data_IF_409646751769
#
_entry.id   IF_409646751769
#
_cell.length_a   1.000
_cell.length_b   1.000
_cell.length_c   1.000
_cell.angle_alpha   90.00
_cell.angle_beta   90.00
_cell.angle_gamma   90.00
#
_symmetry.space_group_name_H-M   'P 1'
#
loop_
_entity.id
_entity.type
_entity.pdbx_description
1 polymer ?
#
# COMPACT_ATOMS: atom_id res chain seq x y z
N UNK A 1 0.40 -28.13 -18.16
CA UNK A 1 1.60 -28.71 -16.97
C UNK A 1 1.16 -28.23 -15.64
N UNK A 2 0.78 -29.61 -15.10
CA UNK A 2 0.64 -29.11 -13.65
C UNK A 2 1.57 -28.63 -12.46
N UNK A 3 1.24 -27.81 -11.41
CA UNK A 3 2.10 -27.01 -10.76
C UNK A 3 2.29 -27.83 -9.43
N UNK A 4 3.35 -28.48 -8.81
CA UNK A 4 3.51 -28.74 -7.06
C UNK A 4 4.19 -27.99 -6.61
N UNK A 5 3.74 -27.64 -5.33
CA UNK A 5 4.24 -26.94 -3.92
C UNK A 5 4.63 -27.97 -3.14
N UNK A 6 5.99 -28.24 -2.95
CA UNK A 6 6.71 -29.33 -2.19
C UNK A 6 6.57 -28.38 -0.94
N UNK A 7 5.57 -28.32 0.24
CA UNK A 7 5.89 -26.82 1.10
C UNK A 7 4.45 -27.50 2.05
N UNK A 8 4.38 -27.16 3.39
CA UNK A 8 3.18 -26.80 4.45
C UNK A 8 3.40 -25.60 4.83
N UNK A 9 4.40 -24.07 4.67
CA UNK A 9 4.58 -23.32 4.30
C UNK A 9 3.28 -22.59 3.96
N UNK A 10 2.24 -21.78 4.63
CA UNK A 10 1.36 -20.89 4.19
C UNK A 10 1.66 -19.62 4.16
N UNK A 11 2.73 -19.35 4.34
CA UNK A 11 3.57 -17.87 3.88
C UNK A 11 3.69 -18.34 2.03
N UNK A 12 4.64 -19.44 2.11
CA UNK A 12 4.26 -19.91 0.50
C UNK A 12 3.51 -19.88 -0.49
N UNK A 13 2.52 -20.85 0.02
CA UNK A 13 1.15 -21.27 -0.38
C UNK A 13 0.47 -19.94 -0.98
N UNK A 14 0.78 -18.51 -0.26
CA UNK A 14 -0.36 -17.22 -0.05
C UNK A 14 0.91 -16.58 -1.37
N UNK A 15 1.82 -16.83 -0.96
CA UNK A 15 2.96 -15.53 -2.22
C UNK A 15 2.44 -16.45 -3.66
N UNK A 16 2.69 -17.78 -3.77
CA UNK A 16 2.42 -18.50 -4.75
C UNK A 16 0.90 -17.92 -5.56
N UNK A 17 0.07 -18.44 -4.84
CA UNK A 17 -1.35 -18.04 -5.12
C UNK A 17 -1.68 -16.35 -5.45
N UNK A 18 -1.21 -15.71 -4.33
CA UNK A 18 -1.22 -14.16 -4.77
C UNK A 18 -0.51 -14.17 -6.38
N UNK A 19 0.79 -14.04 -6.90
CA UNK A 19 1.16 -14.45 -8.16
C UNK A 19 0.34 -15.21 -9.46
N UNK A 20 -0.69 -15.87 -9.09
CA UNK A 20 -1.77 -15.90 -10.38
C UNK A 20 -1.49 -17.80 -10.19
N UNK A 21 -0.90 -18.14 -9.64
CA UNK A 21 -0.06 -19.63 -10.23
C UNK A 21 -1.45 -20.70 -9.70
N UNK A 22 -1.63 -21.41 -10.51
CA UNK A 22 -2.50 -22.49 -10.29
C UNK A 22 -1.90 -24.04 -10.08
N UNK A 23 -1.36 -23.94 -8.59
CA UNK A 23 -0.92 -25.34 -8.47
C UNK A 23 -1.29 -26.08 -7.22
N UNK A 24 -0.82 -27.68 -7.11
CA UNK A 24 -1.65 -28.70 -5.56
C UNK A 24 -0.53 -28.31 -4.75
N UNK A 25 -0.79 -28.44 -3.50
CA UNK A 25 0.27 -28.96 -2.67
C UNK A 25 0.71 -29.64 -1.84
N UNK A 26 2.03 -30.23 -2.46
CA UNK A 26 2.23 -31.63 -2.07
C UNK A 26 3.54 -31.48 -1.20
N UNK A 27 2.95 -31.44 -0.02
CA UNK A 27 4.26 -31.51 1.15
C UNK A 27 4.82 -32.38 1.39
N UNK A 28 6.18 -31.76 1.33
CA UNK A 28 7.69 -33.06 1.53
C UNK A 28 7.26 -33.48 2.91
N UNK A 29 7.89 -34.54 3.24
CA UNK A 29 8.29 -35.15 4.44
C UNK A 29 9.24 -35.63 4.79
N UNK A 30 10.15 -34.78 4.00
CA UNK A 30 11.74 -34.80 4.25
C UNK A 30 12.01 -33.87 5.70
N UNK A 31 13.03 -34.18 6.43
CA UNK A 31 13.21 -33.81 7.95
C UNK A 31 14.43 -33.02 7.41
N UNK A 32 14.28 -31.48 7.41
CA UNK A 32 15.28 -30.23 7.36
C UNK A 32 16.55 -30.58 8.33
N UNK A 33 17.53 -30.26 7.53
CA UNK A 33 18.81 -30.44 8.49
C UNK A 33 19.33 -29.01 8.15
N UNK A 34 19.80 -29.27 9.92
CA UNK A 34 20.14 -27.61 10.64
C UNK A 34 21.70 -27.72 10.77
N UNK A 35 22.33 -28.74 10.23
CA UNK A 35 24.19 -28.79 10.24
C UNK A 35 24.60 -30.08 9.01
N UNK A 36 25.16 -29.87 8.15
CA UNK A 36 25.81 -31.02 7.38
C UNK A 36 26.95 -30.87 6.99
N UNK A 37 28.02 -31.39 7.75
CA UNK A 37 29.29 -31.40 7.21
C UNK A 37 30.09 -29.84 7.65
N UNK A 38 30.34 -29.46 6.51
CA UNK A 38 31.13 -27.78 6.78
C UNK A 38 30.51 -27.52 5.18
N UNK A 39 29.26 -27.38 4.99
CA UNK A 39 28.33 -26.67 4.19
C UNK A 39 28.31 -24.95 4.68
N UNK A 40 28.23 -24.59 3.43
CA UNK A 40 27.78 -23.08 3.72
C UNK A 40 26.20 -22.96 4.00
N UNK A 41 26.06 -21.91 4.62
CA UNK A 41 24.00 -21.47 4.62
C UNK A 41 23.75 -21.97 3.89
N UNK A 42 24.27 -21.23 2.25
CA UNK A 42 23.93 -21.45 1.25
C UNK A 42 23.46 -22.52 0.58
N UNK A 43 24.86 -22.93 0.86
CA UNK A 43 24.43 -24.72 0.39
C UNK A 43 24.02 -25.73 1.11
N UNK A 44 23.34 -25.05 2.50
CA UNK A 44 22.58 -26.15 3.39
C UNK A 44 21.27 -25.94 2.56
N UNK A 45 20.46 -24.28 2.69
CA UNK A 45 19.34 -24.20 2.31
C UNK A 45 19.05 -24.70 0.73
N UNK A 46 20.13 -24.74 -0.16
CA UNK A 46 19.95 -25.61 -1.39
C UNK A 46 19.61 -27.04 -1.11
N UNK A 47 20.59 -27.58 -0.76
CA UNK A 47 20.47 -29.12 -0.16
C UNK A 47 19.10 -29.56 0.38
N UNK A 48 18.78 -28.83 1.40
CA UNK A 48 17.54 -28.87 2.03
C UNK A 48 15.85 -28.68 0.75
N UNK A 49 16.12 -27.95 -0.12
CA UNK A 49 15.09 -27.29 -1.01
C UNK A 49 15.17 -28.20 -1.50
N UNK A 50 16.59 -28.74 -2.20
CA UNK A 50 16.48 -29.77 -3.27
C UNK A 50 15.89 -31.08 -2.97
N UNK A 51 16.15 -32.34 -1.78
CA UNK A 51 15.71 -32.98 -1.30
C UNK A 51 14.09 -32.96 -1.41
N UNK A 52 14.11 -31.58 -0.75
CA UNK A 52 12.02 -31.71 -0.59
C UNK A 52 11.42 -31.41 -2.03
N UNK A 53 12.19 -31.36 -3.21
CA UNK A 53 11.38 -31.00 -4.31
C UNK A 53 11.68 -32.70 -5.30
N UNK A 54 12.51 -33.42 -4.32
CA UNK A 54 13.21 -34.50 -5.43
C UNK A 54 11.99 -35.53 -4.63
N UNK A 55 11.77 -35.76 -2.83
CA UNK A 55 10.91 -36.37 -2.62
C UNK A 55 9.61 -36.72 -3.52
N UNK A 56 9.23 -35.26 -3.66
CA UNK A 56 7.57 -34.99 -4.55
C UNK A 56 8.01 -35.48 -5.84
N UNK A 57 9.07 -35.17 -6.70
CA UNK A 57 9.23 -35.50 -8.01
C UNK A 57 9.16 -36.74 -8.09
N UNK A 58 10.01 -37.89 -7.43
CA UNK A 58 9.49 -39.25 -7.44
C UNK A 58 8.12 -39.51 -7.03
N UNK A 59 7.06 -39.03 -6.71
CA UNK A 59 5.94 -39.46 -6.50
C UNK A 59 4.77 -38.97 -7.88
N UNK A 60 5.45 -38.26 -8.93
CA UNK A 60 4.66 -37.63 -9.76
C UNK A 60 5.31 -38.20 -11.42
N UNK A 61 4.46 -38.34 -12.12
CA UNK A 61 4.50 -38.82 -13.41
C UNK A 61 5.56 -37.37 -14.50
N UNK A 62 4.59 -36.37 -14.19
CA UNK A 62 4.44 -35.16 -14.79
C UNK A 62 4.20 -34.05 -13.92
N UNK A 63 5.04 -32.99 -14.21
CA UNK A 63 4.67 -31.74 -13.82
C UNK A 63 5.86 -30.95 -13.33
N UNK A 64 5.51 -29.80 -12.40
CA UNK A 64 6.69 -28.91 -12.09
C UNK A 64 6.37 -28.87 -10.55
N UNK A 65 7.56 -29.34 -9.79
CA UNK A 65 7.55 -29.11 -8.18
C UNK A 65 8.58 -27.95 -8.43
N UNK A 66 8.46 -27.07 -7.05
CA UNK A 66 8.90 -26.19 -6.64
C UNK A 66 8.95 -26.28 -4.71
N UNK A 67 9.96 -26.35 -4.43
CA UNK A 67 10.63 -26.52 -2.88
C UNK A 67 11.13 -25.74 -2.50
N UNK A 68 11.18 -25.21 -1.43
CA UNK A 68 12.11 -23.65 -0.47
C UNK A 68 12.46 -24.38 0.53
N UNK A 69 13.63 -23.98 1.06
CA UNK A 69 13.87 -23.87 2.77
C UNK A 69 14.15 -22.67 3.15
N UNK A 70 14.01 -22.15 4.44
CA UNK A 70 14.68 -20.77 4.62
C UNK A 70 15.15 -20.92 6.06
N UNK A 71 16.36 -20.26 6.33
CA UNK A 71 16.86 -20.27 7.79
C UNK A 71 17.58 -19.08 8.03
N UNK A 72 16.75 -18.71 9.34
CA UNK A 72 17.66 -16.82 9.99
C UNK A 72 18.97 -17.59 10.66
N UNK A 73 20.07 -16.50 10.40
CA UNK A 73 21.37 -16.67 10.88
C UNK A 73 21.61 -15.54 11.93
N UNK A 74 22.18 -15.78 12.42
CA UNK A 74 22.85 -14.13 13.40
C UNK A 74 24.05 -14.66 14.12
N UNK A 75 25.27 -14.01 13.64
CA UNK A 75 26.64 -13.86 14.94
C UNK A 75 26.59 -15.68 14.75
N UNK A 76 26.46 -16.34 13.52
CA UNK A 76 26.87 -17.68 13.24
C UNK A 76 26.19 -19.00 14.07
N UNK A 77 24.91 -18.59 14.23
CA UNK A 77 23.84 -18.95 14.73
C UNK A 77 22.80 -19.37 14.07
N UNK A 78 21.90 -20.10 13.74
CA UNK A 78 20.61 -20.63 12.81
C UNK A 78 19.62 -20.64 13.80
N UNK A 79 18.33 -19.94 13.71
CA UNK A 79 17.38 -19.80 14.28
C UNK A 79 16.22 -20.12 13.26
N UNK A 80 15.83 -21.67 13.13
CA UNK A 80 14.83 -22.08 13.02
C UNK A 80 13.12 -21.73 13.28
N UNK A 81 12.60 -22.57 13.49
CA UNK A 81 11.29 -22.41 14.21
C UNK A 81 11.03 -22.96 15.73
N UNK A 82 10.65 -21.69 16.60
CA UNK A 82 10.57 -21.95 17.76
C UNK A 82 10.12 -23.35 18.50
N UNK A 83 10.31 -23.96 19.25
CA UNK A 83 10.06 -25.48 19.99
C UNK A 83 8.87 -24.81 21.39
N UNK A 84 8.47 -23.64 21.59
CA UNK A 84 7.98 -23.46 22.22
C UNK A 84 7.43 -22.04 22.42
N UNK A 85 6.58 -21.24 22.96
CA UNK A 85 6.39 -19.65 23.20
C UNK A 85 7.97 -19.42 24.21
N UNK A 86 8.07 -19.99 25.01
CA UNK A 86 9.49 -19.55 25.47
C UNK A 86 10.78 -18.55 25.05
N UNK A 87 10.93 -20.25 23.96
CA UNK A 87 11.64 -20.43 23.25
C UNK A 87 11.94 -19.39 21.84
N UNK A 88 10.21 -19.14 21.88
CA UNK A 88 10.17 -17.70 20.64
C UNK A 88 10.54 -16.19 21.29
N UNK A 89 10.24 -16.13 22.57
CA UNK A 89 10.78 -14.75 23.18
C UNK A 89 12.34 -14.63 23.18
N UNK A 90 12.68 -16.01 23.33
CA UNK A 90 14.19 -15.66 24.01
C UNK A 90 15.10 -15.59 22.30
N UNK A 91 14.14 -15.96 21.00
CA UNK A 91 14.92 -16.05 19.79
C UNK A 91 14.36 -14.89 19.04
N UNK A 92 13.05 -13.90 19.27
CA UNK A 92 12.57 -12.62 18.89
C UNK A 92 13.38 -11.86 19.37
N UNK A 93 13.99 -12.03 20.97
CA UNK A 93 14.90 -10.87 21.59
C UNK A 93 16.16 -11.21 21.25
N UNK A 94 16.62 -11.65 21.00
CA UNK A 94 17.78 -11.82 20.48
C UNK A 94 18.07 -11.35 18.88
N UNK A 95 17.12 -12.01 17.88
CA UNK A 95 17.42 -11.52 16.75
C UNK A 95 16.84 -9.60 16.63
N UNK A 96 16.18 -9.20 17.77
CA UNK A 96 15.67 -7.49 17.65
C UNK A 96 17.42 -7.32 17.75
N UNK A 97 18.48 -7.90 18.88
CA UNK A 97 19.53 -7.01 19.32
C UNK A 97 20.74 -6.72 18.19
N UNK A 98 20.36 -7.01 17.07
CA UNK A 98 21.46 -6.83 15.66
C UNK A 98 21.18 -7.41 14.56
N UNK A 99 21.43 -7.17 13.47
CA UNK A 99 20.99 -7.61 12.32
C UNK A 99 21.13 -9.19 11.62
N UNK A 100 20.25 -9.48 11.40
CA UNK A 100 20.53 -10.75 11.19
C UNK A 100 19.90 -11.33 9.48
N UNK A 101 20.54 -12.30 8.67
CA UNK A 101 20.25 -12.98 7.56
C UNK A 101 19.64 -13.65 7.05
N UNK A 102 18.23 -13.80 6.65
CA UNK A 102 17.74 -15.10 6.23
C UNK A 102 18.05 -15.37 4.93
N UNK A 103 18.79 -17.09 4.87
CA UNK A 103 18.86 -17.56 3.88
C UNK A 103 17.65 -18.06 3.43
N UNK A 104 17.37 -18.43 1.82
CA UNK A 104 16.18 -19.15 1.19
C UNK A 104 16.84 -19.76 0.16
N UNK A 105 16.92 -21.19 0.10
CA UNK A 105 17.22 -21.97 -0.69
C UNK A 105 16.28 -22.34 -1.52
N UNK A 106 16.11 -22.53 -3.06
CA UNK A 106 15.04 -23.20 -4.28
C UNK A 106 15.16 -24.13 -4.90
N UNK A 107 14.53 -24.89 -5.05
CA UNK A 107 14.68 -25.74 -6.37
C UNK A 107 13.30 -25.98 -6.46
N UNK A 108 13.78 -26.06 -7.94
CA UNK A 108 12.38 -26.34 -9.30
C UNK A 108 12.65 -27.69 -10.09
N UNK A 109 11.94 -28.39 -10.57
CA UNK A 109 12.38 -29.65 -10.77
C UNK A 109 10.69 -29.51 -11.66
N UNK A 110 11.36 -29.52 -13.17
CA UNK A 110 10.63 -30.52 -14.16
C UNK A 110 10.53 -31.52 -15.07
N UNK A 111 9.82 -32.32 -14.40
CA UNK A 111 9.15 -33.82 -15.27
C UNK A 111 8.30 -33.82 -16.35
N UNK A 112 8.76 -34.04 -17.49
CA UNK A 112 7.75 -33.76 -18.79
C UNK A 112 8.65 -34.68 -20.07
N UNK A 113 7.76 -36.21 -20.31
CA UNK A 113 7.99 -36.93 -21.48
C UNK A 113 9.57 -37.71 -20.92
N UNK A 114 9.61 -38.38 -19.53
CA UNK A 114 10.74 -39.24 -18.50
C UNK A 114 11.91 -38.13 -18.82
N UNK A 115 11.75 -36.62 -19.26
CA UNK A 115 12.91 -36.11 -18.95
C UNK A 115 13.30 -35.36 -17.71
N UNK A 116 14.31 -35.08 -16.66
CA UNK A 116 13.69 -34.54 -15.31
C UNK A 116 14.94 -33.37 -15.88
N UNK A 117 14.55 -31.81 -15.59
CA UNK A 117 15.17 -30.79 -15.57
C UNK A 117 15.27 -30.32 -13.83
N UNK A 118 16.52 -29.70 -13.59
CA UNK A 118 16.11 -29.45 -12.54
C UNK A 118 17.16 -27.74 -12.23
N UNK A 119 16.67 -27.55 -11.50
CA UNK A 119 17.61 -25.78 -11.37
C UNK A 119 17.24 -25.44 -9.51
N UNK A 120 18.52 -25.21 -9.07
CA UNK A 120 18.80 -24.71 -8.09
C UNK A 120 19.37 -23.54 -7.41
N UNK A 121 18.74 -22.74 -7.06
CA UNK A 121 19.56 -21.59 -6.47
C UNK A 121 18.93 -20.88 -5.17
N UNK A 122 19.92 -19.95 -4.46
CA UNK A 122 19.76 -19.26 -3.33
C UNK A 122 19.39 -17.71 -3.46
N UNK A 123 18.73 -17.23 -2.32
CA UNK A 123 18.57 -15.87 -1.81
C UNK A 123 19.14 -15.32 -0.57
N UNK A 124 19.96 -14.60 -0.40
CA UNK A 124 20.28 -14.01 0.63
C UNK A 124 19.13 -12.44 1.16
N UNK A 125 18.95 -12.32 2.40
CA UNK A 125 18.49 -10.74 2.94
C UNK A 125 18.64 -10.67 4.16
N UNK A 126 19.35 -9.20 4.31
CA UNK A 126 19.35 -8.78 5.75
C UNK A 126 18.29 -8.06 6.25
N UNK A 127 18.25 -8.13 7.58
CA UNK A 127 16.85 -7.60 7.99
C UNK A 127 17.26 -7.10 9.24
N UNK A 128 17.34 -5.51 9.18
CA UNK A 128 17.40 -5.19 10.87
C UNK A 128 16.03 -4.91 11.14
N UNK A 129 16.32 -4.64 12.69
CA UNK A 129 14.81 -4.75 13.42
C UNK A 129 15.75 -3.31 14.84
N UNK A 130 14.37 -2.69 15.36
CA UNK A 130 14.69 -1.89 15.98
C UNK A 130 15.23 -2.92 17.85
N UNK A 131 15.55 -2.72 18.52
CA UNK A 131 15.83 -3.77 19.81
C UNK A 131 14.40 -3.60 20.97
N UNK A 132 13.81 -4.94 21.26
CA UNK A 132 12.64 -5.43 21.88
C UNK A 132 13.05 -5.44 23.18
N UNK A 133 12.03 -4.48 24.09
CA UNK A 133 11.30 -5.00 25.24
C UNK A 133 10.49 -6.21 25.53
N UNK A 134 10.81 -7.19 26.56
CA UNK A 134 9.81 -8.20 26.95
C UNK A 134 8.57 -8.32 26.57
N UNK A 135 8.39 -6.88 27.01
CA UNK A 135 6.85 -6.45 27.44
C UNK A 135 5.89 -6.08 25.91
N UNK A 136 7.06 -5.86 24.79
CA UNK A 136 6.96 -5.19 23.68
C UNK A 136 6.65 -7.09 22.78
N UNK A 137 7.50 -7.75 23.08
CA UNK A 137 7.37 -9.16 22.42
C UNK A 137 5.86 -9.46 22.82
N UNK A 138 5.44 -9.76 24.33
CA UNK A 138 4.82 -10.68 24.73
C UNK A 138 3.64 -9.73 24.03
N UNK A 139 3.57 -8.57 24.50
CA UNK A 139 2.31 -8.01 23.48
C UNK A 139 1.88 -8.10 21.64
N UNK A 140 3.44 -8.40 21.30
CA UNK A 140 3.15 -8.83 19.82
C UNK A 140 2.77 -10.27 19.52
N UNK A 141 3.42 -11.38 20.55
CA UNK A 141 2.64 -12.83 20.25
C UNK A 141 1.05 -12.78 21.08
N UNK A 142 0.99 -11.93 21.86
CA UNK A 142 -0.90 -11.66 21.89
C UNK A 142 -1.53 -11.44 20.47
N UNK A 143 -0.86 -11.13 19.66
CA UNK A 143 -1.82 -11.07 18.35
C UNK A 143 -0.92 -11.54 17.22
N UNK A 144 -0.15 -12.11 17.48
CA UNK A 144 0.47 -13.00 16.26
C UNK A 144 1.26 -14.67 16.71
N UNK A 145 0.66 -15.83 16.20
CA UNK A 145 1.49 -16.93 16.35
C UNK A 145 2.82 -16.85 16.25
N UNK A 146 3.81 -17.20 16.79
CA UNK A 146 5.37 -17.30 16.23
C UNK A 146 5.76 -18.49 15.91
N UNK A 147 4.74 -19.31 16.01
CA UNK A 147 5.32 -20.93 15.92
C UNK A 147 5.73 -21.35 14.77
N UNK A 148 5.09 -21.16 13.83
CA UNK A 148 4.99 -21.36 11.74
C UNK A 148 6.48 -20.67 11.60
N UNK A 149 7.23 -19.55 12.23
CA UNK A 149 7.76 -18.58 11.32
C UNK A 149 9.65 -18.73 11.87
N UNK A 150 10.10 -18.90 10.87
CA UNK A 150 11.84 -19.07 11.27
C UNK A 150 12.13 -17.47 11.97
N UNK A 151 12.45 -17.31 12.86
CA UNK A 151 12.94 -16.55 13.76
C UNK A 151 11.65 -16.03 14.54
N UNK A 152 10.73 -16.15 14.62
CA UNK A 152 9.42 -15.51 15.44
C UNK A 152 8.72 -14.33 15.27
N UNK A 153 9.18 -14.27 14.07
CA UNK A 153 8.44 -12.71 13.88
C UNK A 153 7.62 -12.73 11.87
N UNK A 154 6.78 -12.00 11.96
CA UNK A 154 6.44 -11.75 10.78
C UNK A 154 6.69 -10.51 10.03
N UNK A 155 6.90 -10.53 8.46
CA UNK A 155 7.18 -9.08 8.00
C UNK A 155 6.14 -8.37 7.64
N UNK A 156 4.89 -9.09 7.03
CA UNK A 156 3.71 -8.71 6.46
C UNK A 156 2.68 -8.39 7.25
N UNK A 157 2.57 -8.78 8.82
CA UNK A 157 1.82 -8.87 9.66
C UNK A 157 2.60 -7.60 10.56
N UNK A 158 2.13 -7.43 11.82
CA UNK A 158 1.91 -6.59 13.14
C UNK A 158 3.96 -6.91 13.29
N UNK A 159 4.52 -7.75 13.29
CA UNK A 159 6.16 -7.53 13.09
C UNK A 159 6.91 -6.40 12.16
N UNK A 160 6.17 -5.96 11.60
CA UNK A 160 6.18 -5.21 10.76
C UNK A 160 7.06 -3.85 11.51
N UNK A 161 6.25 -3.56 12.59
CA UNK A 161 6.32 -2.06 13.02
C UNK A 161 7.61 -2.17 13.93
N UNK A 162 8.69 -3.24 13.57
CA UNK A 162 10.10 -3.21 14.77
C UNK A 162 10.77 -3.54 13.55
N UNK A 163 10.77 -3.46 12.11
CA UNK A 163 11.69 -4.25 11.05
C UNK A 163 11.86 -2.28 10.49
N UNK A 164 13.22 -1.99 11.04
CA UNK A 164 14.11 -0.86 10.18
C UNK A 164 14.22 -0.76 9.14
N UNK A 165 14.64 -1.82 8.47
CA UNK A 165 15.32 -1.79 7.26
C UNK A 165 15.76 -3.24 6.93
N UNK A 166 15.70 -3.44 5.45
CA UNK A 166 15.42 -4.61 4.72
C UNK A 166 16.96 -4.31 3.73
N UNK A 167 17.75 -5.23 3.13
CA UNK A 167 18.85 -5.46 2.44
C UNK A 167 18.77 -6.79 1.74
N UNK A 168 18.40 -6.04 0.67
CA UNK A 168 18.00 -7.52 -0.14
C UNK A 168 16.35 -7.63 -1.13
N UNK A 169 16.07 -8.53 -1.15
CA UNK A 169 14.96 -9.38 -1.27
C UNK A 169 13.53 -9.83 -0.25
N UNK A 170 12.54 -8.58 -0.17
CA UNK A 170 11.60 -8.85 0.44
C UNK A 170 10.62 -10.17 0.38
N UNK A 171 10.59 -10.27 -0.62
CA UNK A 171 10.27 -12.22 -0.56
C UNK A 171 10.52 -13.13 0.08
N UNK A 172 12.09 -12.72 -0.09
CA UNK A 172 12.87 -14.07 0.50
C UNK A 172 12.76 -14.02 2.19
N UNK A 173 12.67 -12.65 2.41
CA UNK A 173 12.24 -12.81 3.99
C UNK A 173 10.75 -13.27 4.37
N UNK A 174 9.44 -12.90 3.39
CA UNK A 174 8.27 -14.03 3.89
C UNK A 174 8.76 -15.19 3.94
N UNK A 175 9.58 -15.65 3.02
CA UNK A 175 10.37 -17.13 3.07
C UNK A 175 9.84 -17.80 1.28
N UNK A 176 9.65 -16.83 0.06
CA UNK A 176 10.04 -17.19 -0.96
C UNK A 176 10.39 -16.54 -1.85
N UNK A 177 11.78 -16.54 -2.54
CA UNK A 177 12.64 -15.52 -3.45
C UNK A 177 11.98 -15.25 -4.95
N UNK A 178 10.92 -14.35 -5.34
CA UNK A 178 9.90 -14.45 -6.59
C UNK A 178 11.20 -14.50 -7.89
N UNK A 179 11.63 -13.18 -7.10
CA UNK A 179 13.00 -12.84 -8.61
C UNK A 179 13.58 -14.06 -8.79
N UNK A 180 14.06 -15.16 -8.13
CA UNK A 180 14.99 -15.90 -8.33
C UNK A 180 13.85 -16.96 -8.97
N UNK A 181 13.30 -17.01 -7.99
CA UNK A 181 11.74 -18.20 -9.01
C UNK A 181 11.47 -17.98 -10.47
N UNK A 182 11.44 -16.43 -11.24
CA UNK A 182 11.52 -16.04 -12.30
C UNK A 182 12.60 -16.26 -12.97
N UNK A 183 13.73 -16.19 -12.47
CA UNK A 183 15.02 -16.59 -13.52
C UNK A 183 15.24 -18.04 -13.69
N UNK A 184 14.66 -18.67 -12.63
CA UNK A 184 14.67 -20.24 -12.63
C UNK A 184 13.17 -20.72 -13.42
N UNK A 185 12.44 -20.18 -13.63
CA UNK A 185 11.62 -20.31 -14.82
C UNK A 185 11.85 -20.09 -16.29
N UNK A 186 12.80 -18.96 -16.54
CA UNK A 186 13.20 -18.73 -17.62
C UNK A 186 14.48 -20.09 -17.76
N UNK A 187 14.82 -20.34 -17.51
CA UNK A 187 16.50 -21.02 -17.14
C UNK A 187 15.43 -22.60 -17.50
N UNK A 188 14.17 -22.60 -17.08
CA UNK A 188 13.39 -24.46 -17.57
C UNK A 188 12.63 -23.91 -18.86
N UNK A 189 12.54 -22.77 -19.32
CA UNK A 189 11.74 -22.86 -20.86
C UNK A 189 10.35 -22.71 -20.22
N UNK A 190 9.58 -21.83 -19.07
CA UNK A 190 8.71 -21.66 -18.51
C UNK A 190 8.00 -20.36 -18.92
N UNK A 191 7.81 -20.34 -20.62
CA UNK A 191 8.06 -19.03 -21.17
C UNK A 191 6.25 -18.64 -21.02
N UNK A 192 5.08 -19.70 -21.20
CA UNK A 192 3.94 -19.95 -20.67
C UNK A 192 3.42 -19.30 -19.08
N UNK A 193 4.06 -20.10 -17.94
CA UNK A 193 3.79 -20.08 -17.09
C UNK A 193 4.29 -18.24 -16.74
N UNK A 194 5.51 -17.38 -16.94
CA UNK A 194 5.68 -16.39 -17.01
C UNK A 194 4.61 -15.37 -17.36
N UNK A 195 4.35 -15.17 -19.14
CA UNK A 195 3.47 -14.50 -19.72
C UNK A 195 1.92 -14.70 -18.75
N UNK A 196 1.45 -15.65 -18.43
CA UNK A 196 0.48 -16.43 -17.67
C UNK A 196 0.69 -15.15 -16.27
N UNK A 197 1.49 -14.91 -15.89
CA UNK A 197 1.62 -14.19 -14.51
C UNK A 197 1.55 -12.51 -14.89
N UNK A 198 2.05 -12.47 -15.67
CA UNK A 198 1.74 -10.85 -16.40
C UNK A 198 0.51 -10.34 -17.16
N UNK A 199 -0.16 -11.11 -17.42
CA UNK A 199 -1.26 -11.47 -18.26
C UNK A 199 -2.17 -10.94 -17.04
N UNK A 200 -2.13 -11.94 -15.72
CA UNK A 200 -3.05 -11.66 -14.71
C UNK A 200 -2.82 -10.31 -13.89
N UNK A 201 -2.00 -9.66 -14.50
CA UNK A 201 -1.57 -8.42 -13.39
C UNK A 201 -2.43 -7.33 -14.60
N UNK A 202 -3.57 -7.05 -14.28
CA UNK A 202 -4.02 -6.38 -15.06
C UNK A 202 -3.94 -4.95 -14.71
N UNK A 203 -2.52 -4.44 -15.76
CA UNK A 203 -2.21 -3.05 -15.78
C UNK A 203 -3.36 -2.39 -17.14
N UNK A 204 -4.16 -1.88 -16.43
CA UNK A 204 -4.38 -0.84 -17.53
C UNK A 204 -3.62 0.14 -17.61
N UNK A 205 -2.90 0.62 -18.89
CA UNK A 205 -2.12 1.36 -19.04
C UNK A 205 -3.68 2.89 -20.05
N UNK A 206 -3.92 3.97 -19.09
CA UNK A 206 -4.86 5.28 -19.38
C UNK A 206 -3.71 6.14 -19.41
N UNK A 207 -4.93 7.26 -20.33
CA UNK A 207 -4.38 8.30 -21.05
C UNK A 207 -4.90 9.47 -19.95
N UNK A 208 -4.44 9.75 -18.53
CA UNK A 208 -5.15 10.71 -17.95
C UNK A 208 -5.22 12.01 -18.22
N UNK A 209 -6.48 12.60 -18.60
CA UNK A 209 -6.84 13.89 -19.15
C UNK A 209 -6.38 15.49 -18.68
N UNK A 210 -6.58 14.80 -17.07
CA UNK A 210 -5.93 16.01 -16.28
C UNK A 210 -4.95 16.12 -16.02
N UNK A 211 -3.90 15.09 -15.75
CA UNK A 211 -2.16 14.91 -15.74
C UNK A 211 -1.57 15.51 -16.62
N UNK A 212 -2.07 14.98 -17.93
CA UNK A 212 -1.59 15.05 -19.36
C UNK A 212 -0.92 13.87 -19.42
N UNK A 213 -0.50 12.61 -18.80
CA UNK A 213 0.33 11.48 -18.78
C UNK A 213 -0.34 10.08 -19.37
N UNK A 214 0.62 9.42 -19.38
CA UNK A 214 -0.04 8.09 -19.92
C UNK A 214 0.60 7.32 -18.39
N UNK A 215 -0.53 7.06 -17.52
CA UNK A 215 -0.38 6.43 -16.37
C UNK A 215 -0.50 4.93 -16.22
N UNK A 216 -0.31 3.99 -15.27
CA UNK A 216 0.20 2.72 -15.31
C UNK A 216 -1.36 2.27 -13.91
N UNK A 217 -2.22 1.96 -14.37
CA UNK A 217 -3.40 1.34 -12.97
C UNK A 217 -3.18 -0.45 -12.98
N UNK A 218 -2.96 -0.34 -11.42
CA UNK A 218 -3.32 -1.42 -11.52
C UNK A 218 -4.28 -1.81 -10.74
N UNK A 219 -4.99 -0.85 -10.10
CA UNK A 219 -6.55 -0.47 -9.78
C UNK A 219 -7.39 0.21 -10.69
N UNK A 220 -8.10 -0.58 -11.91
CA UNK A 220 -9.06 0.06 -12.70
C UNK A 220 -10.07 0.89 -12.04
N UNK A 221 -10.61 1.43 -12.72
CA UNK A 221 -11.88 2.65 -12.32
C UNK A 221 -13.10 1.78 -11.40
N UNK A 222 -13.34 0.64 -12.04
CA UNK A 222 -14.25 -0.52 -11.20
C UNK A 222 -14.04 -1.02 -9.87
N UNK A 223 -12.52 -1.42 -9.47
CA UNK A 223 -11.51 -1.19 -8.48
C UNK A 223 -11.60 -0.39 -7.26
N UNK A 224 -11.62 0.83 -8.09
CA UNK A 224 -11.45 2.27 -6.95
C UNK A 224 -12.91 2.64 -7.03
N UNK A 225 -14.04 2.47 -7.37
CA UNK A 225 -15.25 2.40 -7.20
C UNK A 225 -15.83 1.68 -6.04
N UNK A 226 -15.38 0.88 -6.19
CA UNK A 226 -16.14 -0.65 -5.44
C UNK A 226 -15.04 -0.64 -3.94
N UNK A 227 -13.90 0.19 -3.83
CA UNK A 227 -13.04 0.09 -2.82
C UNK A 227 -13.51 1.54 -2.06
N UNK A 228 -13.88 2.82 -2.93
CA UNK A 228 -14.92 3.90 -1.92
C UNK A 228 -15.97 3.55 -1.76
N UNK A 229 -16.74 2.56 -1.53
CA UNK A 229 -17.79 2.47 -1.51
C UNK A 229 -17.59 1.49 -0.25
N UNK A 230 -16.59 0.82 0.06
CA UNK A 230 -15.94 0.20 1.49
C UNK A 230 -16.07 1.12 2.27
N UNK A 231 -14.91 2.42 1.87
CA UNK A 231 -14.51 3.43 2.72
C UNK A 231 -15.78 4.18 3.40
N UNK A 232 -16.57 4.17 2.66
CA UNK A 232 -17.62 4.90 2.85
C UNK A 232 -18.54 4.62 3.77
N UNK A 233 -18.82 2.78 3.60
CA UNK A 233 -19.74 2.11 4.96
C UNK A 233 -18.73 2.32 5.90
N UNK A 234 -17.56 2.63 5.84
CA UNK A 234 -17.22 3.02 6.89
C UNK A 234 -17.13 4.24 7.97
N UNK A 235 -16.35 5.25 6.78
CA UNK A 235 -16.73 6.40 7.53
C UNK A 235 -18.62 6.70 8.39
N UNK A 236 -19.39 6.00 7.05
CA UNK A 236 -20.62 6.16 7.86
C UNK A 236 -21.07 5.65 8.88
N UNK A 237 -19.86 4.66 9.73
CA UNK A 237 -20.14 3.99 11.18
C UNK A 237 -19.21 4.84 11.47
N UNK A 238 -18.23 5.42 11.60
CA UNK A 238 -17.26 5.80 11.88
C UNK A 238 -17.48 7.36 12.93
N UNK A 239 -18.08 8.26 11.89
CA UNK A 239 -18.46 9.51 11.67
C UNK A 239 -19.63 9.97 11.76
N UNK A 240 -19.83 11.46 12.47
CA UNK A 240 -21.50 12.05 12.10
C UNK A 240 -21.28 12.54 10.89
N UNK A 241 -22.59 12.49 10.52
CA UNK A 241 -22.96 13.32 9.81
C UNK A 241 -24.45 14.64 10.35
N UNK A 242 -23.61 16.07 9.48
CA UNK A 242 -24.85 17.01 9.87
C UNK A 242 -25.97 16.57 9.37
N UNK A 243 -27.56 17.14 10.01
CA UNK A 243 -28.65 16.94 9.76
C UNK A 243 -29.45 18.15 9.03
N UNK A 244 -28.50 19.04 8.54
CA UNK A 244 -28.95 20.46 8.23
C UNK A 244 -28.92 19.92 7.31
N UNK A 245 -30.30 20.11 6.30
CA UNK A 245 -30.54 20.42 4.91
C UNK A 245 -30.46 21.01 3.81
N UNK A 246 -29.87 22.18 4.52
CA UNK A 246 -29.13 23.50 3.64
C UNK A 246 -27.87 23.56 3.43
N UNK A 247 -27.08 23.15 4.60
CA UNK A 247 -25.36 22.92 4.25
C UNK A 247 -25.37 21.46 3.14
N UNK A 248 -26.08 20.44 3.42
CA UNK A 248 -25.76 19.27 2.64
C UNK A 248 -26.45 19.65 1.08
N UNK A 249 -27.21 20.48 1.25
CA UNK A 249 -27.84 20.87 -1.03
C UNK A 249 -26.75 22.07 -1.41
N UNK A 250 -26.36 22.94 -0.11
CA UNK A 250 -25.34 23.94 -0.51
C UNK A 250 -24.20 23.25 -1.40
N UNK A 251 -23.73 21.87 -0.31
CA UNK A 251 -22.39 21.57 -0.86
C UNK A 251 -22.34 20.45 -2.25
N UNK A 252 -24.00 20.01 -1.99
CA UNK A 252 -24.05 19.02 -3.10
C UNK A 252 -24.29 19.48 -4.49
N UNK A 253 -24.62 20.61 -4.73
CA UNK A 253 -25.39 21.60 -5.54
C UNK A 253 -23.70 22.52 -6.41
N UNK A 254 -23.40 23.02 -5.51
CA UNK A 254 -21.36 23.29 -6.09
C UNK A 254 -20.48 21.84 -6.33
N UNK A 255 -20.61 20.99 -5.77
CA UNK A 255 -19.72 19.94 -6.04
C UNK A 255 -20.30 19.73 -7.27
N UNK A 256 -21.84 19.04 -7.14
CA UNK A 256 -21.76 18.62 -8.91
C UNK A 256 -21.59 19.26 -9.70
N UNK A 257 -21.85 20.98 -10.05
CA UNK A 257 -21.52 21.65 -10.44
C UNK A 257 -20.42 21.75 -11.22
N UNK A 258 -19.29 21.65 -10.66
CA UNK A 258 -17.71 21.10 -10.79
C UNK A 258 -17.10 19.99 -11.18
N UNK A 259 -18.08 18.61 -10.52
CA UNK A 259 -17.69 17.59 -11.40
C UNK A 259 -17.95 17.33 -12.75
N UNK A 260 -19.43 17.96 -13.13
CA UNK A 260 -19.82 17.88 -14.40
C UNK A 260 -18.81 18.85 -15.38
N UNK A 261 -17.72 19.76 -15.04
CA UNK A 261 -16.62 20.04 -15.74
C UNK A 261 -15.29 19.83 -15.93
N UNK A 262 -15.45 18.92 -14.86
CA UNK A 262 -14.26 17.85 -14.59
C UNK A 262 -14.00 16.90 -15.68
N UNK A 263 -12.20 16.82 -15.62
CA UNK A 263 -11.98 15.44 -16.54
C UNK A 263 -12.57 14.64 -16.45
N UNK A 264 -13.02 13.89 -15.32
CA UNK A 264 -13.12 12.84 -14.91
C UNK A 264 -14.64 12.69 -14.83
N UNK A 265 -15.49 11.75 -16.27
CA UNK A 265 -17.13 12.06 -15.97
C UNK A 265 -17.21 10.45 -15.50
N UNK A 266 -16.94 9.61 -15.48
CA UNK A 266 -17.05 7.80 -15.48
C UNK A 266 -17.26 7.43 -14.25
N UNK A 267 -17.28 8.78 -13.49
CA UNK A 267 -17.57 7.92 -12.03
C UNK A 267 -18.92 8.76 -11.41
N UNK A 268 -19.80 8.22 -10.86
CA UNK A 268 -20.55 8.95 -9.88
C UNK A 268 -19.87 9.75 -8.62
N UNK A 269 -20.07 11.18 -8.50
CA UNK A 269 -19.87 12.19 -7.47
C UNK A 269 -20.55 12.23 -6.42
N UNK A 270 -20.17 11.71 -5.11
CA UNK A 270 -21.23 12.13 -3.73
C UNK A 270 -20.57 12.72 -3.05
N UNK A 271 -20.97 13.77 -2.41
CA UNK A 271 -21.00 15.01 -1.45
C UNK A 271 -21.76 14.79 -0.20
N UNK A 272 -20.56 14.67 0.76
CA UNK A 272 -21.27 14.79 2.22
C UNK A 272 -20.78 15.70 3.21
N UNK A 273 -21.43 16.40 4.26
CA UNK A 273 -21.24 17.14 5.39
C UNK A 273 -20.98 16.65 6.56
N UNK A 274 -19.95 16.39 7.08
CA UNK A 274 -19.67 15.98 8.04
C UNK A 274 -19.63 16.71 9.93
N UNK A 275 -19.83 16.20 10.40
CA UNK A 275 -20.50 17.22 12.10
C UNK A 275 -18.64 17.12 13.04
N UNK A 276 -18.01 17.74 12.05
CA UNK A 276 -16.80 18.24 12.97
C UNK A 276 -16.46 19.50 12.73
N UNK A 277 -16.04 20.34 13.73
CA UNK A 277 -15.64 21.74 14.29
C UNK A 277 -14.45 21.76 13.57
N UNK A 278 -13.75 21.07 13.07
CA UNK A 278 -12.16 21.48 12.03
C UNK A 278 -12.25 21.93 10.92
N UNK A 279 -11.56 22.86 10.30
CA UNK A 279 -11.28 23.18 9.06
C UNK A 279 -10.70 22.19 8.19
N UNK A 280 -11.97 21.22 7.79
CA UNK A 280 -11.29 20.90 6.76
C UNK A 280 -11.92 19.82 5.83
N UNK A 281 -11.59 19.30 4.67
CA UNK A 281 -12.19 18.72 3.61
C UNK A 281 -11.48 17.83 3.20
N UNK A 282 -11.98 16.47 2.33
CA UNK A 282 -11.08 15.49 2.00
C UNK A 282 -11.72 14.44 1.09
N UNK A 283 -11.36 14.03 0.03
CA UNK A 283 -11.96 12.92 -0.79
C UNK A 283 -11.65 11.06 -1.08
N UNK A 284 -12.58 10.59 -0.84
CA UNK A 284 -11.85 9.38 -1.27
C UNK A 284 -12.00 8.50 -2.48
N UNK A 285 -11.01 7.45 -2.93
CA UNK A 285 -11.40 6.99 -4.56
C UNK A 285 -12.85 7.05 -5.02
N UNK A 286 -13.09 7.04 -5.54
CA UNK A 286 -14.65 6.82 -6.40
C UNK A 286 -15.55 7.67 -6.33
N UNK A 287 -15.46 9.03 -6.09
CA UNK A 287 -15.94 9.57 -6.27
C UNK A 287 -16.50 10.71 -5.06
N UNK A 288 -15.93 10.24 -3.72
CA UNK A 288 -16.78 10.69 -2.62
C UNK A 288 -15.68 11.55 -2.02
N UNK A 289 -16.35 12.86 -1.66
CA UNK A 289 -15.88 14.37 -0.96
C UNK A 289 -16.99 14.46 0.42
N UNK A 290 -15.95 14.84 1.10
CA UNK A 290 -16.14 15.12 2.59
C UNK A 290 -15.76 16.41 3.10
N UNK A 291 -16.74 17.23 3.70
CA UNK A 291 -16.39 18.16 3.79
C UNK A 291 -17.15 18.76 5.83
N UNK A 292 -16.14 19.23 6.53
CA UNK A 292 -16.15 19.48 7.30
C UNK A 292 -17.48 20.18 7.68
N UNK A 293 -18.36 20.76 9.14
CA UNK A 293 -19.02 22.10 9.20
C UNK A 293 -18.08 22.76 9.75
N UNK A 294 -17.09 22.70 10.26
CA UNK A 294 -16.18 23.62 10.71
C UNK A 294 -15.49 24.38 9.76
N UNK A 295 -15.42 23.83 8.62
CA UNK A 295 -14.94 24.11 7.30
C UNK A 295 -15.88 25.19 6.66
N UNK A 296 -17.16 24.75 6.62
CA UNK A 296 -18.41 25.63 6.14
C UNK A 296 -18.72 27.00 6.74
N UNK A 297 -18.47 26.89 8.32
CA UNK A 297 -18.24 28.27 8.93
C UNK A 297 -17.38 29.20 9.04
N UNK A 298 -15.97 28.83 8.43
CA UNK A 298 -14.62 29.67 8.00
C UNK A 298 -15.00 30.25 6.34
N UNK A 299 -15.53 29.55 5.52
CA UNK A 299 -15.58 30.05 4.28
C UNK A 299 -16.68 31.39 4.21
N UNK A 300 -16.68 32.51 3.28
CA UNK A 300 -17.02 33.51 3.32
C UNK A 300 -17.86 33.79 2.06
N UNK A 301 -18.05 32.86 1.32
CA UNK A 301 -18.85 32.83 0.02
C UNK A 301 -19.05 31.71 -0.69
N UNK A 302 -19.60 31.14 -1.68
CA UNK A 302 -19.61 30.19 -2.59
C UNK A 302 -18.50 29.77 -3.05
N UNK A 303 -17.53 30.71 -3.91
CA UNK A 303 -16.69 31.05 -4.54
C UNK A 303 -15.45 30.30 -4.22
N UNK A 304 -15.24 31.06 -2.45
CA UNK A 304 -14.45 29.82 -1.68
C UNK A 304 -14.43 27.97 -0.96
N UNK A 305 -15.97 28.20 -1.35
CA UNK A 305 -16.38 26.78 -1.05
C UNK A 305 -16.25 26.01 -2.66
N UNK A 306 -16.47 26.70 -3.24
CA UNK A 306 -16.36 25.95 -4.40
C UNK A 306 -14.93 25.83 -4.55
N UNK A 307 -14.04 26.69 -4.97
CA UNK A 307 -12.80 26.18 -5.14
C UNK A 307 -12.06 25.29 -4.12
N UNK A 308 -12.37 24.95 -2.96
CA UNK A 308 -12.15 24.04 -1.63
C UNK A 308 -12.90 22.09 -2.45
N UNK A 309 -13.85 22.75 -2.95
CA UNK A 309 -14.38 21.24 -3.62
C UNK A 309 -13.55 20.73 -4.90
N UNK A 310 -13.02 22.16 -5.83
CA UNK A 310 -12.60 21.54 -7.01
C UNK A 310 -11.57 21.07 -6.57
N UNK A 311 -10.25 21.51 -5.27
CA UNK A 311 -9.41 21.31 -5.06
C UNK A 311 -9.66 19.88 -4.86
N UNK A 312 -10.66 19.33 -3.76
CA UNK A 312 -10.91 17.52 -3.56
C UNK A 312 -11.47 16.89 -5.10
N UNK A 313 -12.00 17.50 -5.50
CA UNK A 313 -12.11 17.08 -7.41
C UNK A 313 -11.04 17.04 -7.98
N UNK A 314 -10.16 17.72 -7.52
CA UNK A 314 -8.62 17.78 -8.62
C UNK A 314 -7.99 16.15 -7.98
N UNK A 315 -7.65 15.87 -6.78
CA UNK A 315 -7.62 14.84 -6.40
C UNK A 315 -7.61 13.20 -6.51
N UNK A 316 -9.31 13.36 -6.99
CA UNK A 316 -9.89 12.49 -7.46
C UNK A 316 -9.22 11.86 -9.23
N UNK A 317 -9.55 13.08 -9.80
CA UNK A 317 -9.49 13.31 -11.28
C UNK A 317 -8.26 12.64 -11.31
N UNK A 318 -7.01 13.63 -10.84
CA UNK A 318 -6.09 13.10 -11.07
C UNK A 318 -5.31 11.50 -10.25
N UNK A 319 -6.42 11.12 -9.53
CA UNK A 319 -6.71 9.21 -8.95
C UNK A 319 -5.06 9.49 -7.91
N UNK A 320 -4.90 10.71 -7.20
CA UNK A 320 -3.50 10.77 -6.26
C UNK A 320 -3.92 9.37 -5.07
N UNK A 321 -5.05 9.22 -4.47
CA UNK A 321 -5.23 8.07 -3.72
C UNK A 321 -4.84 6.82 -4.26
N UNK A 322 -5.62 6.53 -5.70
CA UNK A 322 -5.18 4.96 -6.28
C UNK A 322 -3.33 5.01 -6.33
N UNK A 323 -2.69 6.11 -6.79
CA UNK A 323 -1.33 5.99 -7.44
C UNK A 323 -0.55 6.03 -6.03
N UNK A 324 -0.92 6.25 -4.91
CA UNK A 324 -0.44 6.61 -3.56
C UNK A 324 -0.31 4.97 -2.56
N UNK A 325 -2.05 4.28 -3.07
CA UNK A 325 -2.39 2.84 -2.15
C UNK A 325 -0.99 2.06 -3.52
N UNK A 326 -1.11 2.41 -4.87
CA UNK A 326 -0.33 1.38 -6.10
C UNK A 326 1.28 1.35 -5.67
N UNK A 327 1.99 2.81 -5.53
CA UNK A 327 3.42 3.18 -5.04
C UNK A 327 4.11 2.45 -3.41
N UNK A 328 3.41 1.94 -2.93
CA UNK A 328 3.39 1.25 -1.60
C UNK A 328 3.48 -0.23 -1.91
N UNK A 329 2.86 -0.91 -3.48
CA UNK A 329 3.22 -2.31 -3.80
C UNK A 329 2.73 -3.03 -2.73
N UNK A 330 1.38 -2.79 -1.92
CA UNK A 330 0.69 -3.72 -0.98
C UNK A 330 -0.47 -4.05 -2.15
N UNK A 331 0.18 -5.67 -2.54
CA UNK A 331 0.05 -6.83 -3.09
C UNK A 331 -1.37 -7.82 -2.04
N UNK A 332 -1.17 -6.96 -0.64
CA UNK A 332 -2.08 -7.33 0.26
C UNK A 332 -3.24 -6.72 0.03
N UNK A 333 -3.90 -5.62 -0.80
CA UNK A 333 -4.98 -4.80 -0.83
C UNK A 333 -5.53 -4.96 -1.94
N UNK A 334 -4.72 -5.61 -2.72
CA UNK A 334 -5.43 -6.43 -3.95
C UNK A 334 -6.49 -7.63 -3.91
N UNK A 335 -5.91 -8.55 -2.88
CA UNK A 335 -6.67 -9.61 -2.48
C UNK A 335 -8.03 -9.17 -1.65
N UNK A 336 -7.93 -7.94 -1.09
CA UNK A 336 -9.10 -7.54 -0.37
C UNK A 336 -10.48 -7.16 -0.86
N UNK A 337 -9.66 -6.88 -1.67
CA UNK A 337 -10.98 -5.92 -3.21
C UNK A 337 -11.39 -7.40 -4.33
N UNK A 338 -10.43 -8.37 -4.08
CA UNK A 338 -10.78 -9.51 -4.63
C UNK A 338 -11.85 -10.01 -4.15
N UNK A 339 -11.85 -9.76 -2.67
CA UNK A 339 -13.12 -11.15 -1.64
C UNK A 339 -14.06 -9.63 -2.01
N UNK A 340 -14.49 -8.86 -2.51
CA UNK A 340 -15.40 -7.99 -2.36
C UNK A 340 -16.45 -8.70 -3.71
N UNK A 341 -16.23 -9.34 -4.58
CA UNK A 341 -16.71 -10.42 -5.28
C UNK A 341 -17.92 -11.06 -4.07
N UNK A 342 -19.45 -10.97 -4.10
CA UNK A 342 -20.23 -11.08 -3.23
C UNK A 342 -20.27 -12.58 -2.79
N UNK A 343 -18.97 -12.75 -1.85
CA UNK A 343 -19.09 -13.86 -1.34
C UNK A 343 -20.07 -14.03 0.48
N UNK A 344 -20.64 -14.20 0.04
CA UNK A 344 -21.54 -14.33 1.49
C UNK A 344 -20.72 -14.85 3.04
N UNK A 345 -20.87 -14.20 3.79
CA UNK A 345 -20.16 -14.45 5.25
C UNK A 345 -18.90 -14.28 5.62
N UNK A 346 -17.90 -13.88 4.91
CA UNK A 346 -16.45 -13.82 5.24
C UNK A 346 -16.07 -12.57 5.93
N UNK A 347 -15.89 -12.26 7.29
CA UNK A 347 -15.60 -11.04 7.91
C UNK A 347 -14.06 -10.60 7.68
N UNK A 348 -13.40 -10.70 6.68
CA UNK A 348 -12.13 -10.05 5.85
C UNK A 348 -12.57 -8.86 4.92
N UNK A 349 -13.89 -8.32 4.63
CA UNK A 349 -13.99 -7.38 3.78
C UNK A 349 -13.85 -5.58 4.96
N UNK A 350 -13.72 -5.95 6.65
CA UNK A 350 -13.24 -4.82 7.42
C UNK A 350 -11.83 -4.79 7.35
N UNK A 351 -10.98 -5.53 7.27
CA UNK A 351 -9.48 -5.10 7.35
C UNK A 351 -8.95 -4.59 5.92
N UNK A 352 -9.99 -4.29 4.93
CA UNK A 352 -9.53 -3.64 3.59
C UNK A 352 -9.97 -1.96 3.92
N UNK A 353 -11.12 -2.27 4.17
CA UNK A 353 -11.87 -0.87 4.46
C UNK A 353 -10.90 -0.32 5.77
N UNK A 354 -10.29 -0.93 6.78
CA UNK A 354 -9.38 -0.44 7.65
C UNK A 354 -8.54 0.34 7.14
N UNK A 355 -7.74 -0.58 6.42
CA UNK A 355 -6.34 -0.31 5.65
C UNK A 355 -6.35 0.88 4.88
N UNK A 356 -7.66 1.27 4.19
CA UNK A 356 -7.45 2.28 3.32
C UNK A 356 -8.15 3.51 3.72
N UNK A 357 -9.08 3.06 4.81
CA UNK A 357 -9.93 4.46 5.73
C UNK A 357 -8.54 4.94 6.75
N UNK A 358 -7.37 3.83 7.20
CA UNK A 358 -6.12 4.30 7.71
C UNK A 358 -5.33 5.43 6.62
N UNK A 359 -5.53 4.79 5.21
CA UNK A 359 -4.57 5.44 4.56
C UNK A 359 -5.29 6.94 4.15
N UNK A 360 -6.49 6.62 3.94
CA UNK A 360 -7.63 7.65 3.57
C UNK A 360 -6.82 8.89 4.69
N UNK A 361 -6.78 8.84 5.99
CA UNK A 361 -6.11 9.67 7.03
C UNK A 361 -4.21 10.19 7.17
N UNK A 362 -4.03 9.73 6.04
CA UNK A 362 -2.82 9.93 5.26
C UNK A 362 -2.54 11.17 4.37
N UNK A 363 -1.96 12.89 4.36
CA UNK A 363 -2.12 13.54 3.40
C UNK A 363 -1.10 13.09 2.52
N UNK A 364 -1.63 14.09 1.29
CA UNK A 364 -1.02 13.88 -0.26
C UNK A 364 0.67 14.39 -0.28
N UNK A 365 1.30 13.76 -1.14
CA UNK A 365 2.36 14.62 -1.74
C UNK A 365 2.49 15.52 -1.95
N UNK A 366 3.88 16.51 -2.35
CA UNK A 366 3.51 18.09 -2.36
C UNK A 366 3.25 18.04 -3.72
N UNK A 367 3.87 17.51 -4.62
CA UNK A 367 3.14 17.33 -5.76
C UNK A 367 2.05 17.44 -6.57
N UNK A 368 1.34 16.25 -5.31
CA UNK A 368 0.05 16.43 -5.73
C UNK A 368 -0.74 17.12 -5.58
N UNK A 369 -0.65 17.46 -4.06
CA UNK A 369 -1.15 19.15 -3.72
C UNK A 369 -1.06 20.08 -4.75
N UNK A 370 0.20 20.54 -5.24
CA UNK A 370 -0.05 21.39 -6.20
C UNK A 370 -0.63 21.25 -7.53
N UNK A 371 -0.78 20.02 -7.82
CA UNK A 371 -1.75 19.43 -9.03
C UNK A 371 -3.11 19.92 -8.58
N UNK A 372 -3.28 19.26 -7.19
CA UNK A 372 -4.87 19.46 -7.03
C UNK A 372 -5.27 21.34 -6.97
N UNK A 373 -4.22 21.79 -6.68
CA UNK A 373 -4.22 23.72 -6.92
C UNK A 373 -4.89 23.68 -8.49
N UNK A 374 -4.17 23.27 -8.83
CA UNK A 374 -3.72 23.71 -10.58
C UNK A 374 -5.31 23.42 -11.53
N UNK A 375 -5.50 21.46 -10.77
CA UNK A 375 -7.18 21.72 -11.27
C UNK A 375 -8.17 21.88 -10.99
N UNK A 376 -8.16 22.87 -9.28
CA UNK A 376 -9.21 23.23 -8.60
C UNK A 376 -9.45 24.57 -9.55
N UNK A 377 -8.52 25.19 -9.13
CA UNK A 377 -8.39 26.41 -9.76
C UNK A 377 -9.28 26.95 -11.45
N UNK A 378 -8.95 25.84 -12.03
CA UNK A 378 -9.26 25.78 -13.65
C UNK A 378 -10.56 25.03 -13.69
N UNK A 379 -11.30 23.87 -12.59
CA UNK A 379 -12.64 23.64 -12.76
C UNK A 379 -13.41 24.28 -12.01
N UNK A 380 -13.18 25.39 -11.30
CA UNK A 380 -13.94 26.24 -10.21
C UNK A 380 -14.17 27.26 -11.02
N UNK A 381 -12.84 27.88 -12.49
CA UNK A 381 -13.08 28.50 -13.11
C UNK A 381 -14.23 28.45 -14.29
N UNK A 382 -14.21 26.87 -14.63
CA UNK A 382 -14.79 26.28 -15.81
C UNK A 382 -16.16 26.04 -15.28
N UNK A 383 -16.57 25.78 -14.36
CA UNK A 383 -17.68 25.70 -13.14
C UNK A 383 -18.85 27.28 -12.86
N UNK A 384 -17.97 28.40 -13.40
CA UNK A 384 -18.34 29.80 -13.21
C UNK A 384 -18.34 30.65 -12.19
N UNK A 385 -17.22 29.84 -11.32
CA UNK A 385 -17.07 30.00 -9.46
C UNK A 385 -15.76 31.12 -10.10
N UNK A 386 -15.53 32.12 -8.99
CA UNK A 386 -14.12 33.19 -9.18
C UNK A 386 -13.14 31.79 -8.50
N UNK A 387 -12.23 31.76 -9.66
CA UNK A 387 -11.15 31.08 -8.98
C UNK A 387 -9.89 31.69 -8.30
N UNK A 388 -9.96 33.17 -7.76
CA UNK A 388 -9.16 33.78 -7.22
C UNK A 388 -9.35 33.57 -5.45
N UNK A 389 -10.66 33.12 -5.39
CA UNK A 389 -11.47 32.94 -4.18
C UNK A 389 -10.52 31.39 -3.52
N UNK A 390 -9.53 30.70 -4.45
CA UNK A 390 -9.26 29.68 -3.68
C UNK A 390 -7.26 30.58 -3.01
N UNK A 391 -6.86 31.58 -3.75
CA UNK A 391 -5.90 32.47 -2.92
C UNK A 391 -6.36 32.94 -1.98
N UNK A 392 -7.55 33.19 -2.01
CA UNK A 392 -7.96 34.12 -0.53
C UNK A 392 -8.31 33.05 0.53
N UNK A 393 -8.78 31.56 0.09
CA UNK A 393 -8.88 30.87 1.31
C UNK A 393 -7.96 30.12 1.62
N UNK A 394 -6.85 30.38 0.86
CA UNK A 394 -5.25 29.52 1.68
C UNK A 394 -4.29 30.37 2.29
N UNK A 395 -4.58 32.35 2.03
CA UNK A 395 -4.31 32.97 3.28
C UNK A 395 -5.22 33.04 4.21
N UNK A 396 -6.67 32.89 4.54
CA UNK A 396 -7.22 32.24 5.60
C UNK A 396 -6.52 31.28 6.31
N UNK A 397 -7.04 30.48 6.03
CA UNK A 397 -6.05 29.28 6.66
C UNK A 397 -5.01 29.35 6.93
N UNK A 398 -4.33 30.10 6.75
CA UNK A 398 -2.95 29.94 6.94
C UNK A 398 -3.08 30.69 8.32
N UNK A 399 -3.65 31.81 8.04
CA UNK A 399 -3.71 33.01 9.17
C UNK A 399 -4.60 31.99 10.65
N UNK A 400 -5.39 31.40 10.13
CA UNK A 400 -6.54 30.71 10.97
C UNK A 400 -5.47 29.76 11.40
N UNK A 401 -4.34 28.92 11.03
CA UNK A 401 -3.67 27.83 11.74
C UNK A 401 -2.69 28.33 12.67
N UNK A 402 -1.80 30.11 12.22
CA UNK A 402 -0.72 30.24 12.56
C UNK A 402 -1.70 31.16 14.36
N UNK A 403 -2.94 30.88 13.99
CA UNK A 403 -3.58 31.68 15.73
C UNK A 403 -3.74 30.30 16.98
N UNK A 404 -3.51 28.98 16.07
CA UNK A 404 -4.08 27.36 16.89
C UNK A 404 -3.01 27.31 17.53
N UNK A 405 -2.82 26.66 18.38
CA UNK A 405 -1.39 25.71 19.39
C UNK A 405 -1.21 24.31 18.18
N UNK A 406 -0.20 24.50 18.38
CA UNK A 406 0.72 23.06 17.31
C UNK A 406 -0.57 21.95 17.54
N UNK A 407 -1.57 21.95 17.29
CA UNK A 407 -2.16 20.33 17.32
C UNK A 407 -1.46 19.34 16.55
N UNK A 408 -0.96 17.96 16.96
CA UNK A 408 0.16 17.11 16.11
C UNK A 408 -0.71 16.85 14.87
N UNK A 409 -2.47 17.24 14.35
CA UNK A 409 -2.32 16.95 13.00
C UNK A 409 -3.06 18.13 12.06
N UNK A 410 -2.06 19.05 12.50
CA UNK A 410 -1.90 20.50 11.92
C UNK A 410 -2.37 20.06 10.12
N UNK A 411 -3.00 20.66 9.39
CA UNK A 411 -3.04 20.43 7.88
C UNK A 411 -1.24 21.13 7.24
N UNK A 412 -0.72 21.63 7.82
CA UNK A 412 0.49 22.47 7.50
C UNK A 412 1.47 20.92 7.81
N UNK A 413 1.74 20.02 8.46
CA UNK A 413 2.34 19.29 8.30
C UNK A 413 2.37 18.33 6.73
N UNK A 414 1.90 17.81 6.12
CA UNK A 414 1.24 17.62 4.81
C UNK A 414 1.92 18.19 3.46
N UNK A 415 1.06 19.58 3.46
CA UNK A 415 0.66 20.42 2.77
C UNK A 415 2.13 21.29 2.34
N UNK A 416 2.22 21.58 1.09
CA UNK A 416 3.14 22.94 0.58
C UNK A 416 3.25 23.98 1.05
N UNK A 417 4.15 24.96 0.44
CA UNK A 417 4.36 26.28 1.09
C UNK A 417 2.95 26.84 1.10
N UNK A 418 2.47 27.95 1.23
CA UNK A 418 1.29 28.85 0.89
C UNK A 418 1.60 29.55 -0.57
N UNK A 419 3.01 30.30 -0.73
CA UNK A 419 3.15 31.03 -1.26
C UNK A 419 3.32 29.89 -2.82
N UNK A 420 3.87 28.55 -2.57
CA UNK A 420 3.90 27.52 -3.55
C UNK A 420 2.64 27.53 -4.39
N UNK A 421 2.01 27.32 -3.39
CA UNK A 421 0.31 26.83 -3.98
C UNK A 421 -0.07 27.97 -4.74
N UNK A 422 -0.13 29.36 -4.42
CA UNK A 422 -0.47 30.50 -5.18
C UNK A 422 -0.18 30.32 -6.15
N UNK A 423 1.27 30.25 -6.70
CA UNK A 423 2.18 30.21 -7.90
C UNK A 423 1.65 29.51 -8.81
N UNK A 424 1.67 28.47 -8.31
CA UNK A 424 0.42 27.51 -9.18
C UNK A 424 -0.75 27.59 -9.51
N UNK A 425 -1.65 28.27 -8.89
CA UNK A 425 -3.19 29.01 -9.17
C UNK A 425 -2.77 29.92 -10.17
N UNK A 426 -1.94 30.81 -9.58
CA UNK A 426 -1.62 31.91 -11.00
C UNK A 426 -1.37 31.72 -12.06
N UNK A 427 -0.43 30.80 -12.27
CA UNK A 427 -0.12 30.11 -13.24
C UNK A 427 -0.79 29.26 -14.42
N UNK A 428 -1.82 28.57 -13.50
CA UNK A 428 -3.05 28.20 -13.99
C UNK A 428 -4.36 29.23 -14.64
N UNK A 429 -4.39 30.36 -13.56
CA UNK A 429 -4.90 31.36 -14.34
C UNK A 429 -4.27 32.33 -15.68
N UNK A 430 -3.34 32.04 -15.75
CA UNK A 430 -1.89 32.95 -16.61
C UNK A 430 -1.75 34.41 -16.37
N UNK A 431 -1.72 34.56 -15.10
CA UNK A 431 -1.49 35.59 -14.57
C UNK A 431 -0.30 35.53 -14.08
N UNK A 432 0.31 36.98 -14.17
CA UNK A 432 1.61 37.34 -14.06
C UNK A 432 2.22 36.97 -12.65
N UNK A 433 3.65 35.95 -12.55
CA UNK A 433 4.38 35.70 -10.85
C UNK A 433 4.75 36.74 -10.97
N UNK A 434 5.02 37.17 -9.56
CA UNK A 434 5.14 38.11 -8.70
C UNK A 434 6.67 38.21 -8.39
N UNK A 435 7.94 38.68 -7.45
CA UNK A 435 8.85 38.34 -7.15
C UNK A 435 8.08 37.90 -5.48
N UNK A 436 7.43 38.54 -5.25
CA UNK A 436 6.35 37.96 -3.86
C UNK A 436 6.35 36.49 -3.77
N UNK A 437 5.86 36.18 -4.92
CA UNK A 437 4.87 34.43 -5.21
C UNK A 437 6.25 33.61 -5.23
N UNK A 438 7.94 33.84 -4.88
CA UNK A 438 8.80 33.44 -4.97
C UNK A 438 9.50 33.88 -3.40
N UNK A 439 9.08 34.51 -2.41
CA UNK A 439 9.38 34.89 -1.49
C UNK A 439 8.94 33.66 0.14
N UNK A 440 9.34 32.94 0.39
CA UNK A 440 8.94 32.06 1.72
C UNK A 440 8.92 33.18 2.63
N UNK A 441 8.17 34.06 2.87
CA UNK A 441 8.43 34.97 4.12
C UNK A 441 8.52 34.92 5.53
N UNK A 442 8.26 33.04 5.96
CA UNK A 442 8.45 32.60 6.91
C UNK A 442 9.97 32.43 8.21
N UNK A 443 10.85 33.19 7.45
CA UNK A 443 11.27 33.59 8.42
C UNK A 443 12.05 34.93 8.88
N UNK A 444 10.94 35.07 9.31
CA UNK A 444 11.44 36.24 10.68
C UNK A 444 11.33 36.02 12.27
N UNK A 445 12.46 35.08 12.46
CA UNK A 445 12.18 35.22 13.92
C UNK A 445 11.92 35.90 14.46
N UNK A 446 10.79 35.36 15.47
CA UNK A 446 10.67 36.61 17.13
C UNK A 446 11.54 37.51 17.53
N UNK A 447 11.24 38.97 16.98
CA UNK A 447 12.68 39.69 18.06
C UNK A 447 12.06 39.52 19.32
N UNK A 448 12.96 38.91 20.24
CA UNK A 448 12.17 38.79 21.93
C UNK A 448 10.96 39.51 22.37
#
# INVERSE_FOLDING_TARGET
MKIYLASKSKARKKLLEQFGLKFKVFPSKVKEQSKRGNLSYAQLVKFNARNKAQEVAFKIKEGLVIAADTICVQKGKIFGKPKNIQDARRMLKKLSSGPQSLYTGLAVIKKEKGKEKTVIDYEKTKVYMDPLKDRQISSYFKKVSPMDKAGSFDIQGKGAFFIKRIDGCFYNVVGLPLRKLYHIFKKLGLFSIICFVLVLCGCSTEYNLATKQEEKYYYNTDKEVIMGQSINRQVEKELKFTNDPLQKKRVEDIGKKIALVSDRKEIDYHFQVLEEDTVNAVSLPGGYVYVNTGLLDKVDNDDELACILAHEIGHIVARHSIKKLQAMQSFSILRLLVAVAPAPGTGEVGTAADVAFTQFLLGYSREDELLADQLGARYAKLAGYDPHAMITFLIKLQDINRRMPLQEKSYFKTHPYVPDRIRVVKQELGEPISFDDYINIEQQPHKQ
#
